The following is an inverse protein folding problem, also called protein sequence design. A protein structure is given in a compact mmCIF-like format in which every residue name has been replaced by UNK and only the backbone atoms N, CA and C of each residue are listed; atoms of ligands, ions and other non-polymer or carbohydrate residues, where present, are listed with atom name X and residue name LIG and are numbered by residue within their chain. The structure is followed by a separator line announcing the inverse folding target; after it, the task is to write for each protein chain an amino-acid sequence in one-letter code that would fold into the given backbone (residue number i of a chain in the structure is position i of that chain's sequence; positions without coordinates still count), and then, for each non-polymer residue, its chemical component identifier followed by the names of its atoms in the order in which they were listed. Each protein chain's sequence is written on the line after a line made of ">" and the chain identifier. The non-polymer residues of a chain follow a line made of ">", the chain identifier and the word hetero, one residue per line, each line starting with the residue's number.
data_IF_269196043772
#
_entry.id   IF_269196043772
#
_cell.length_a   1.000
_cell.length_b   1.000
_cell.length_c   1.000
_cell.angle_alpha   90.00
_cell.angle_beta   90.00
_cell.angle_gamma   90.00
#
_symmetry.space_group_name_H-M   'P 1'
#
loop_
_entity.id
_entity.type
_entity.pdbx_description
1 polymer ?
#
# COMPACT_ATOMS: atom_id res chain seq x y z
N UNK A 1 25.47 -7.44 -5.16
CA UNK A 1 24.06 -7.84 -5.32
C UNK A 1 23.23 -6.88 -5.78
N UNK A 2 22.43 -7.44 -6.67
CA UNK A 2 20.91 -6.58 -6.67
C UNK A 2 19.27 -6.56 -5.80
N UNK A 3 19.27 -5.41 -5.61
CA UNK A 3 18.11 -5.15 -4.61
C UNK A 3 16.91 -4.40 -4.74
N UNK A 4 16.14 -5.04 -5.64
CA UNK A 4 15.21 -4.22 -5.89
C UNK A 4 14.41 -3.36 -4.81
N UNK A 5 14.30 -1.97 -5.52
CA UNK A 5 13.73 -0.88 -4.07
C UNK A 5 12.36 -0.11 -5.17
N UNK A 6 10.93 -0.59 -4.36
CA UNK A 6 10.08 0.38 -5.67
C UNK A 6 9.07 0.27 -4.13
N UNK A 7 8.13 1.58 -4.98
CA UNK A 7 6.65 1.57 -4.40
C UNK A 7 5.66 0.61 -4.31
N UNK A 8 6.22 -0.55 -4.88
CA UNK A 8 4.92 -1.81 -4.63
C UNK A 8 5.21 -2.62 -4.02
N UNK A 9 3.79 -3.56 -3.06
CA UNK A 9 4.31 -4.67 -2.27
C UNK A 9 5.00 -5.75 -2.66
N UNK A 10 4.77 -6.58 -1.56
CA UNK A 10 5.69 -7.33 -2.28
C UNK A 10 5.34 -8.77 -3.31
N UNK A 11 4.02 -8.71 -2.73
CA UNK A 11 3.12 -9.78 -3.84
C UNK A 11 2.92 -9.06 -5.10
N UNK A 12 3.39 -7.74 -5.48
CA UNK A 12 2.98 -7.17 -6.47
C UNK A 12 4.63 -6.98 -8.11
N UNK A 13 5.17 -8.07 -7.32
CA UNK A 13 6.98 -7.63 -8.15
C UNK A 13 5.92 -8.26 -9.33
N UNK A 14 7.03 -7.72 -10.68
CA UNK A 14 6.91 -8.84 -11.50
C UNK A 14 7.31 -9.79 -11.69
N UNK A 15 6.92 -10.89 -12.64
CA UNK A 15 6.81 -12.40 -12.35
C UNK A 15 8.64 -12.30 -13.09
N UNK A 16 9.07 -11.49 -13.84
CA UNK A 16 10.58 -11.45 -13.80
C UNK A 16 11.45 -11.50 -12.85
N UNK A 17 10.88 -10.67 -11.92
CA UNK A 17 12.05 -10.01 -10.52
C UNK A 17 11.61 -10.98 -9.40
N UNK A 18 10.52 -12.09 -9.14
CA UNK A 18 10.05 -13.05 -8.44
C UNK A 18 10.84 -14.22 -9.51
N UNK A 19 11.15 -14.45 -10.37
CA UNK A 19 11.97 -15.65 -10.94
C UNK A 19 13.76 -15.53 -10.84
N UNK A 20 13.72 -14.30 -10.44
CA UNK A 20 15.26 -13.58 -10.61
C UNK A 20 16.12 -14.61 -9.10
N UNK A 21 16.73 -15.22 -9.46
CA UNK A 21 17.28 -16.31 -8.02
C UNK A 21 18.46 -15.68 -7.29
N UNK A 22 19.22 -14.57 -7.97
CA UNK A 22 19.93 -13.67 -7.95
C UNK A 22 19.52 -12.81 -6.78
N UNK A 23 18.76 -12.19 -6.74
CA UNK A 23 17.73 -11.42 -6.48
C UNK A 23 17.22 -12.01 -4.48
N UNK A 24 18.14 -11.86 -3.48
CA UNK A 24 17.80 -12.27 -2.15
C UNK A 24 16.70 -11.40 -1.38
N UNK A 25 16.95 -9.78 -1.60
CA UNK A 25 16.30 -9.25 -0.75
C UNK A 25 15.59 -8.08 -1.23
N UNK A 26 14.42 -7.61 -0.58
CA UNK A 26 13.19 -7.00 -1.55
C UNK A 26 13.21 -5.64 -0.51
N UNK A 27 13.12 -4.20 -0.80
CA UNK A 27 12.64 -3.16 -0.35
C UNK A 27 11.70 -2.83 -0.88
N UNK A 28 10.07 -2.92 -0.32
CA UNK A 28 8.83 -2.41 -1.09
C UNK A 28 8.13 -1.45 -0.23
N UNK A 29 7.16 -1.50 -0.91
CA UNK A 29 5.99 -0.42 0.03
C UNK A 29 6.70 1.11 0.34
N UNK A 30 7.60 1.39 -0.85
CA UNK A 30 8.29 2.84 -0.28
C UNK A 30 9.34 2.80 0.48
N UNK A 31 10.04 1.46 0.87
CA UNK A 31 11.02 1.42 2.37
C UNK A 31 10.11 1.19 3.74
N UNK A 32 8.71 1.23 3.80
CA UNK A 32 8.30 0.52 4.48
C UNK A 32 8.55 -0.58 5.14
N UNK A 33 8.86 -1.62 4.12
CA UNK A 33 9.07 -3.52 4.38
C UNK A 33 10.37 -3.53 3.57
N UNK A 34 11.40 -4.32 4.32
CA UNK A 34 12.68 -5.03 3.92
C UNK A 34 12.53 -6.65 4.30
N UNK A 35 12.51 -7.32 3.32
CA UNK A 35 12.46 -8.96 3.22
C UNK A 35 13.52 -9.69 2.74
N UNK A 36 14.16 -10.73 3.91
CA UNK A 36 14.73 -11.76 2.48
C UNK A 36 13.74 -12.31 1.82
N UNK A 37 13.92 -12.60 0.74
CA UNK A 37 12.86 -13.10 0.05
C UNK A 37 12.87 -14.60 -0.21
N UNK A 38 14.25 -14.86 -0.04
CA UNK A 38 14.99 -16.74 0.23
C UNK A 38 14.74 -17.40 1.50
N UNK A 39 14.07 -16.37 2.62
CA UNK A 39 13.49 -17.22 3.53
C UNK A 39 11.98 -16.66 4.32
N UNK A 40 11.40 -15.22 3.94
CA UNK A 40 10.59 -14.73 4.08
C UNK A 40 10.91 -13.86 5.43
N UNK A 41 11.91 -14.32 5.66
CA UNK A 41 12.43 -12.97 6.91
C UNK A 41 12.03 -11.61 6.85
N UNK A 42 11.29 -11.00 7.85
CA UNK A 42 11.64 -9.90 7.79
C UNK A 42 12.35 -8.81 8.43
N UNK A 43 13.13 -8.41 7.54
CA UNK A 43 14.39 -7.69 7.76
C UNK A 43 14.13 -6.31 8.61
N UNK A 44 13.11 -5.42 8.26
CA UNK A 44 13.09 -4.39 8.53
C UNK A 44 10.69 -3.66 8.51
N UNK A 45 10.58 -3.22 8.89
CA UNK A 45 9.26 -3.15 8.98
C UNK A 45 9.01 -1.65 9.85
N UNK A 46 8.50 -0.52 8.89
CA UNK A 46 7.27 0.58 9.56
C UNK A 46 5.98 0.48 8.94
N UNK A 47 5.31 0.28 10.02
CA UNK A 47 3.73 0.48 9.42
C UNK A 47 3.06 1.32 10.39
N UNK A 48 1.62 1.37 10.35
CA UNK A 48 0.95 1.74 11.00
C UNK A 48 0.23 0.90 12.13
N UNK A 49 0.32 0.91 13.22
CA UNK A 49 -0.12 0.28 14.45
C UNK A 49 -1.98 -0.11 13.50
N UNK A 50 -2.23 -1.27 14.22
CA UNK A 50 -3.89 -2.06 13.65
C UNK A 50 -5.10 -0.59 13.74
N UNK A 51 -4.91 0.06 15.26
CA UNK A 51 -5.35 0.91 15.70
C UNK A 51 -5.50 2.13 14.59
N UNK A 52 -4.44 2.34 14.35
CA UNK A 52 -4.33 3.78 13.38
C UNK A 52 -4.38 3.48 11.33
N UNK A 53 -4.32 2.19 11.47
CA UNK A 53 -4.76 1.52 10.05
C UNK A 53 -5.96 1.77 9.63
N UNK A 54 -6.81 1.11 10.93
CA UNK A 54 -8.17 1.44 10.77
C UNK A 54 -8.62 3.13 11.13
N UNK A 55 -7.94 3.29 11.53
CA UNK A 55 -8.26 5.02 11.29
C UNK A 55 -8.55 5.63 9.96
N UNK A 56 -6.78 5.00 9.29
CA UNK A 56 -6.71 6.10 7.70
C UNK A 56 -7.47 5.02 7.04
N UNK A 57 -8.00 3.84 7.21
CA UNK A 57 -9.17 3.58 6.39
C UNK A 57 -10.56 4.29 5.98
N UNK A 58 -10.81 4.83 7.07
CA UNK A 58 -12.06 5.64 7.68
C UNK A 58 -12.07 6.96 6.34
N UNK A 59 -10.75 7.22 5.95
CA UNK A 59 -10.51 8.53 5.11
C UNK A 59 -11.23 8.02 3.81
N UNK A 60 -10.72 6.90 3.49
CA UNK A 60 -11.30 6.47 1.85
C UNK A 60 -12.73 5.65 1.65
N UNK A 61 -12.72 4.77 3.02
CA UNK A 61 -13.95 3.88 3.00
C UNK A 61 -14.90 4.45 2.75
N UNK A 62 -15.70 3.74 1.50
CA UNK A 62 -17.26 4.30 1.42
C UNK A 62 -17.12 5.46 0.31
N UNK A 63 -16.22 5.86 0.03
CA UNK A 63 -15.86 6.90 -1.35
C UNK A 63 -16.09 7.15 -2.39
N UNK A 64 -15.82 5.47 -2.63
CA UNK A 64 -16.19 5.39 -4.71
C UNK A 64 -14.87 6.04 -4.84
N UNK A 65 -13.52 5.69 -4.57
CA UNK A 65 -11.99 6.14 -4.88
C UNK A 65 -11.21 5.07 -5.08
N UNK A 66 -10.80 4.21 -5.77
CA UNK A 66 -9.88 3.29 -6.25
C UNK A 66 -8.75 2.85 -5.41
N UNK A 67 -8.42 2.68 -4.39
CA UNK A 67 -7.72 2.33 -3.52
C UNK A 67 -6.66 1.00 -3.29
N UNK A 68 -5.77 1.14 -2.96
CA UNK A 68 -4.73 -0.03 -3.13
C UNK A 68 -3.72 0.13 -1.81
N UNK A 69 -4.67 -1.06 -0.86
CA UNK A 69 -3.77 -1.03 0.79
C UNK A 69 -2.77 -2.18 0.93
N UNK A 70 -0.95 -1.86 0.81
CA UNK A 70 -0.50 -2.33 1.34
C UNK A 70 -0.14 -3.05 2.49
N UNK A 71 -0.57 -4.31 2.98
CA UNK A 71 0.11 -4.59 4.54
C UNK A 71 0.37 -5.88 4.55
N UNK A 72 1.64 -6.58 5.41
CA UNK A 72 1.87 -7.68 5.35
C UNK A 72 2.83 -7.82 3.72
N UNK A 73 2.78 -7.23 3.57
CA UNK A 73 3.90 -7.52 1.94
C UNK A 73 2.70 -8.05 0.46
N UNK A 74 1.14 -7.43 0.87
CA UNK A 74 0.06 -8.31 0.17
C UNK A 74 -0.67 -6.75 0.39
N UNK A 75 -1.48 -6.35 -1.75
CA UNK A 75 -2.47 -5.30 -1.91
C UNK A 75 -3.65 -6.21 -1.28
N UNK A 76 -4.58 -4.92 -0.46
CA UNK A 76 -5.92 -5.56 -0.26
C UNK A 76 -7.08 -4.02 -1.32
N UNK A 77 -7.87 -4.95 -1.50
CA UNK A 77 -8.90 -3.75 -2.23
C UNK A 77 -10.38 -4.29 -1.25
N UNK A 78 -11.16 -2.71 -0.92
CA UNK A 78 -12.27 -2.79 -0.73
C UNK A 78 -13.21 -3.75 -1.59
N UNK A 79 -14.15 -4.45 -1.10
CA UNK A 79 -14.99 -4.96 -2.49
C UNK A 79 -16.21 -4.25 -2.84
N UNK A 80 -16.27 -3.27 -2.14
CA UNK A 80 -17.39 -2.32 -3.34
C UNK A 80 -16.41 -1.92 -4.37
N UNK A 81 -15.17 -1.45 -4.42
CA UNK A 81 -14.20 -1.11 -5.44
C UNK A 81 -13.35 -2.28 -6.21
N UNK A 82 -13.62 -3.52 -5.87
CA UNK A 82 -13.05 -4.77 -6.65
C UNK A 82 -14.50 -5.49 -7.08
N UNK A 83 -15.65 -5.53 -6.66
CA UNK A 83 -16.74 -5.75 -7.52
C UNK A 83 -17.06 -4.98 -8.85
N UNK A 84 -16.96 -3.66 -8.93
CA UNK A 84 -17.04 -2.75 -9.81
C UNK A 84 -15.45 -2.23 -10.76
N UNK A 85 -14.57 -2.77 -10.75
CA UNK A 85 -13.28 -2.47 -11.12
C UNK A 85 -13.06 -2.03 -12.59
N UNK A 86 -14.28 -2.22 -13.32
CA UNK A 86 -14.34 -0.87 -14.80
C UNK A 86 -14.43 -0.05 -14.89
N UNK A 87 -15.22 0.86 -13.67
CA UNK A 87 -15.85 2.24 -13.35
C UNK A 87 -14.75 3.30 -12.56
N UNK A 88 -13.41 2.29 -11.95
CA UNK A 88 -12.27 2.92 -11.68
C UNK A 88 -10.86 3.23 -12.38
N UNK A 89 -9.91 4.02 -12.16
CA UNK A 89 -9.07 4.30 -13.50
C UNK A 89 -8.04 3.60 -12.87
N UNK A 90 -8.33 2.03 -12.66
CA UNK A 90 -7.03 1.33 -12.38
C UNK A 90 -5.65 1.20 -13.17
N UNK A 91 -4.39 1.81 -12.53
CA UNK A 91 -2.77 1.80 -13.16
C UNK A 91 -2.93 0.75 -14.50
N UNK A 92 -2.74 1.30 -15.39
CA UNK A 92 -2.30 0.09 -16.51
C UNK A 92 -1.12 -1.04 -16.68
N UNK A 93 -0.31 -0.28 -15.58
CA UNK A 93 0.84 -1.01 -15.38
C UNK A 93 0.36 -2.10 -13.90
N UNK A 94 -0.59 -2.17 -13.28
CA UNK A 94 -1.18 -3.20 -12.28
C UNK A 94 -2.34 -3.86 -12.66
N UNK A 95 -2.70 -3.45 -14.19
CA UNK A 95 -3.55 -4.44 -14.49
C UNK A 95 -3.33 -6.28 -14.81
N UNK A 96 -2.26 -6.20 -15.01
CA UNK A 96 -1.44 -7.74 -15.01
C UNK A 96 -1.80 -8.39 -13.43
N UNK A 97 -1.79 -7.58 -12.20
CA UNK A 97 -1.84 -8.10 -11.25
C UNK A 97 -3.34 -8.50 -10.52
N UNK A 98 -4.40 -7.46 -11.31
CA UNK A 98 -5.31 -7.64 -10.80
C UNK A 98 -6.15 -8.83 -11.64
N UNK A 99 -6.04 -8.95 -13.27
CA UNK A 99 -6.34 -10.18 -13.64
C UNK A 99 -6.07 -11.18 -13.15
N UNK A 100 -4.06 -11.14 -12.75
CA UNK A 100 -3.56 -12.94 -12.11
C UNK A 100 -5.00 -13.10 -10.64
N UNK A 101 -5.59 -12.25 -9.99
CA UNK A 101 -6.37 -12.43 -8.96
C UNK A 101 -5.53 -12.82 -7.27
N UNK A 102 -3.98 -11.73 -7.74
CA UNK A 102 -3.03 -11.73 -6.65
C UNK A 102 -3.79 -10.70 -5.50
N UNK A 103 -4.22 -9.96 -5.51
CA UNK A 103 -5.06 -8.69 -4.31
C UNK A 103 -5.85 -9.48 -3.61
N UNK A 104 -6.33 -9.17 -2.09
CA UNK A 104 -6.83 -9.80 -1.03
C UNK A 104 -8.54 -8.69 -1.10
N UNK A 105 -9.28 -9.37 -1.31
CA UNK A 105 -10.51 -8.54 -1.41
C UNK A 105 -11.27 -9.01 0.21
N UNK A 106 -11.79 -7.62 0.33
CA UNK A 106 -12.13 -7.23 2.09
C UNK A 106 -13.65 -6.24 2.10
N UNK A 107 -14.00 -6.85 2.82
CA UNK A 107 -15.56 -6.27 3.20
C UNK A 107 -15.29 -4.60 3.30
N UNK A 108 -14.84 -4.44 4.69
CA UNK A 108 -14.56 -3.02 5.61
C UNK A 108 -13.09 -2.88 5.90
N UNK A 109 -12.51 -2.44 5.30
CA UNK A 109 -11.08 -2.21 5.76
C UNK A 109 -10.69 -1.52 7.14
N UNK A 110 -11.57 -0.80 7.30
CA UNK A 110 -11.32 -0.49 8.96
C UNK A 110 -11.34 -1.02 10.00
N UNK A 111 -12.51 -1.98 9.40
CA UNK A 111 -12.95 -3.23 10.65
C UNK A 111 -11.97 -4.58 10.21
N UNK A 112 -11.55 -4.77 9.08
CA UNK A 112 -10.82 -5.85 8.68
C UNK A 112 -9.21 -5.89 9.36
N UNK A 113 -8.82 -4.70 9.24
CA UNK A 113 -7.24 -4.34 9.89
C UNK A 113 -7.41 -3.85 11.47
N UNK A 114 -8.36 -3.60 12.19
CA UNK A 114 -8.01 -3.72 13.97
C UNK A 114 -8.82 -5.09 14.03
N UNK A 115 -9.74 -6.02 13.28
CA UNK A 115 -9.90 -7.13 13.96
C UNK A 115 -8.68 -8.03 13.84
N UNK A 116 -7.64 -8.03 12.73
CA UNK A 116 -6.71 -9.00 12.43
C UNK A 116 -5.21 -8.65 12.85
N UNK A 117 -5.08 -7.40 13.87
CA UNK A 117 -3.90 -6.96 14.05
C UNK A 117 -2.79 -6.30 13.25
N UNK A 118 -3.58 -6.21 11.97
CA UNK A 118 -2.70 -6.06 10.74
C UNK A 118 -2.46 -4.59 10.67
N UNK A 119 -0.81 -3.90 10.45
CA UNK A 119 -0.82 -2.58 10.17
C UNK A 119 -0.47 -2.91 9.02
N UNK A 120 -0.98 -1.27 8.25
CA UNK A 120 -0.84 -0.73 7.02
C UNK A 120 0.86 -0.47 6.75
N UNK A 121 1.78 -0.52 5.49
CA UNK A 121 2.39 0.16 4.94
C UNK A 121 2.50 1.36 4.25
N UNK A 122 1.52 1.31 3.79
CA UNK A 122 0.96 2.70 2.90
C UNK A 122 -0.08 1.98 2.00
N UNK A 123 -0.93 3.09 1.54
CA UNK A 123 -2.12 3.35 0.62
C UNK A 123 -1.54 4.41 -0.24
N UNK A 124 -2.41 4.16 -1.54
CA UNK A 124 -2.43 4.31 -3.01
C UNK A 124 -3.82 4.81 -3.03
N UNK A 125 -4.45 6.14 -3.49
CA UNK A 125 -5.88 6.15 -4.07
C UNK A 125 -5.67 6.63 -5.27
N UNK A 126 -6.20 6.71 -6.41
CA UNK A 126 -6.50 6.97 -7.96
C UNK A 126 -7.91 7.65 -7.98
N UNK A 127 -7.95 8.34 -8.73
CA UNK A 127 -9.10 9.02 -9.74
C UNK A 127 -9.79 9.90 -8.44
N UNK A 128 -9.11 10.72 -7.37
CA UNK A 128 -10.20 11.33 -5.94
C UNK A 128 -10.68 12.41 -6.87
N UNK A 129 -11.76 12.20 -6.55
CA UNK A 129 -13.02 13.22 -7.01
C UNK A 129 -12.17 14.55 -6.62
N UNK A 130 -11.90 15.73 -7.36
CA UNK A 130 -11.72 17.24 -7.01
C UNK A 130 -12.15 17.90 -5.57
N UNK A 131 -13.62 17.68 -5.72
CA UNK A 131 -14.04 17.72 -4.35
C UNK A 131 -13.59 17.67 -3.06
N UNK A 132 -13.51 16.10 -3.28
CA UNK A 132 -12.36 15.23 -2.01
C UNK A 132 -11.08 15.79 -1.71
N UNK A 133 -10.32 16.29 -2.80
CA UNK A 133 -9.02 15.98 -2.44
C UNK A 133 -8.24 16.74 -1.44
N UNK A 134 -9.18 17.84 -1.06
CA UNK A 134 -8.41 18.60 -0.10
C UNK A 134 -8.29 18.22 1.16
N UNK A 135 -9.98 17.61 1.05
CA UNK A 135 -10.75 16.78 2.43
C UNK A 135 -9.45 15.96 2.98
N UNK A 136 -9.21 15.13 2.13
CA UNK A 136 -8.75 14.18 1.87
C UNK A 136 -6.86 14.24 2.40
N UNK A 137 -6.93 15.14 2.05
CA UNK A 137 -5.05 15.48 1.93
C UNK A 137 -5.30 16.32 3.79
N UNK A 138 -6.29 16.75 4.24
CA UNK A 138 -6.46 17.34 5.48
C UNK A 138 -6.62 16.48 6.61
N UNK A 139 -7.69 15.41 6.42
CA UNK A 139 -7.78 14.02 7.17
C UNK A 139 -6.41 13.17 7.69
N UNK A 140 -5.87 12.60 6.47
CA UNK A 140 -4.27 12.31 6.28
C UNK A 140 -3.14 13.39 7.48
N UNK A 141 -3.11 14.27 7.04
CA UNK A 141 -1.71 15.31 7.59
C UNK A 141 -2.34 15.34 9.02
N UNK A 142 -3.86 15.95 9.25
CA UNK A 142 -4.19 16.09 10.69
C UNK A 142 -4.70 15.08 11.52
N UNK A 143 -3.74 13.53 10.91
CA UNK A 143 -4.05 12.08 11.63
C UNK A 143 -2.40 11.99 12.64
N UNK A 144 -1.89 13.00 11.93
CA UNK A 144 -0.34 12.64 13.14
C UNK A 144 0.49 11.50 13.03
N UNK A 145 -0.21 10.40 12.11
CA UNK A 145 0.37 8.90 12.11
C UNK A 145 0.63 8.72 10.73
N UNK A 146 0.30 9.35 9.75
CA UNK A 146 0.54 9.39 8.27
C UNK A 146 1.12 10.48 7.18
N UNK A 147 1.44 10.67 6.95
CA UNK A 147 1.91 11.47 5.85
C UNK A 147 1.64 11.42 4.23
N UNK A 148 1.61 12.28 3.35
CA UNK A 148 1.24 11.96 2.09
C UNK A 148 2.30 12.93 1.22
N UNK A 149 3.01 12.01 0.16
CA UNK A 149 4.22 12.52 -0.54
C UNK A 149 4.55 13.01 -1.66
N UNK A 150 2.79 12.58 -2.40
CA UNK A 150 2.82 13.49 -3.20
C UNK A 150 1.37 13.95 -3.65
N UNK A 151 0.50 15.11 -3.20
CA UNK A 151 -0.44 15.54 -3.05
C UNK A 151 -0.91 16.41 -4.06
N UNK A 152 -0.32 15.86 -5.34
CA UNK A 152 -0.74 16.90 -6.09
C UNK A 152 -2.21 15.91 -7.32
N UNK A 153 -3.12 16.38 -7.05
CA UNK A 153 -4.52 16.09 -8.86
C UNK A 153 -5.10 14.94 -7.61
N UNK A 154 -5.19 13.77 -8.76
CA UNK A 154 -6.16 12.91 -8.78
C UNK A 154 -6.05 11.70 -7.87
N UNK A 155 -4.61 11.40 -7.59
CA UNK A 155 -4.06 10.60 -7.10
C UNK A 155 -3.01 11.02 -6.08
N UNK A 156 -2.94 9.86 -4.78
CA UNK A 156 -2.30 10.49 -3.57
C UNK A 156 -2.16 9.02 -3.44
N UNK A 157 -0.89 9.27 -2.67
CA UNK A 157 -0.20 8.24 -1.50
C UNK A 157 0.33 8.08 -0.21
N UNK A 158 -0.85 7.35 0.79
CA UNK A 158 -0.22 8.21 1.74
C UNK A 158 1.29 6.78 2.81
N UNK A 159 1.77 7.40 3.71
CA UNK A 159 2.94 6.16 4.51
C UNK A 159 3.19 6.85 5.85
N UNK A 160 3.15 5.56 6.53
CA UNK A 160 3.56 5.94 8.28
C UNK A 160 4.19 7.68 8.36
N UNK A 161 3.70 7.86 9.33
CA UNK A 161 4.48 9.39 9.62
C UNK A 161 6.19 8.77 10.09
N UNK A 162 7.02 9.49 9.31
CA UNK A 162 8.24 9.20 9.61
C UNK A 162 9.02 8.20 8.76
N UNK A 163 8.16 7.67 7.93
CA UNK A 163 9.02 6.80 6.99
C UNK A 163 10.50 7.47 6.25
N UNK A 164 10.93 6.95 6.57
CA UNK A 164 12.50 7.08 5.57
C UNK A 164 13.25 5.83 5.02
N UNK A 165 12.83 5.73 3.62
CA UNK A 165 13.26 4.81 2.38
C UNK A 165 14.89 4.62 2.89
N UNK A 166 15.85 5.08 3.08
CA UNK A 166 17.27 4.84 3.72
C UNK A 166 17.62 3.87 4.91
N UNK A 167 16.27 4.37 5.36
CA UNK A 167 16.67 3.23 7.00
C UNK A 167 16.57 1.45 6.89
N UNK A 168 15.47 1.22 5.54
CA UNK A 168 15.09 -0.16 5.05
C UNK A 168 16.94 -0.79 4.22
N UNK A 169 17.62 0.51 3.68
CA UNK A 169 18.50 0.19 3.04
C UNK A 169 20.10 -0.21 4.12
N UNK A 170 19.66 0.42 5.18
CA UNK A 170 21.01 1.05 6.21
C UNK A 170 20.81 -0.81 6.81
N UNK A 171 19.72 -1.82 6.77
CA UNK A 171 19.89 -3.20 7.43
C UNK A 171 20.54 -4.17 6.71
N UNK A 172 20.50 -3.70 5.88
CA UNK A 172 20.94 -4.93 4.45
C UNK A 172 22.45 -4.65 4.78
#
# INVERSE_FOLDING_TARGET
>A
YIVPSTGRAENMQPPQIEAEKRIRYYITSGGARVVDHSTGEIIHEEILTPEDSARMCRVFEGRNIYTEIAAGGKIYLEKAVADHLEQYPVPSHHVWFIEAGRQIVIDKPSRYFSENGIGIEKVNMYGIPAGLQQQIYDEVEHSGVAHITDPVGENMQFFPQGLDRTRGIRKL
#
